data_IF_661587323270
#
_entry.id   IF_661587323270
#
_cell.length_a   1.000
_cell.length_b   1.000
_cell.length_c   1.000
_cell.angle_alpha   90.00
_cell.angle_beta   90.00
_cell.angle_gamma   90.00
#
_symmetry.space_group_name_H-M   'P 1'
#
loop_
_entity.id
_entity.type
_entity.pdbx_description
1 polymer ?
#
# COMPACT_ATOMS: atom_id res chain seq x y z
N UNK A 1 -0.21 -74.97 6.35
CA UNK A 1 1.26 -74.67 5.92
C UNK A 1 1.84 -74.38 4.44
N UNK A 2 1.98 -73.03 4.16
CA UNK A 2 3.10 -73.37 2.92
C UNK A 2 2.79 -71.55 2.45
N UNK A 3 3.40 -70.60 3.29
CA UNK A 3 4.01 -69.17 2.93
C UNK A 3 5.07 -69.61 1.32
N UNK A 4 4.35 -68.39 0.57
CA UNK A 4 5.44 -67.97 -0.44
C UNK A 4 5.35 -66.23 -0.81
N UNK A 5 6.39 -65.66 -0.40
CA UNK A 5 7.05 -64.38 0.00
C UNK A 5 7.09 -63.64 -1.18
N UNK A 6 6.92 -62.39 -1.76
CA UNK A 6 7.61 -61.45 -2.21
C UNK A 6 7.37 -60.97 -3.74
N UNK A 7 7.15 -59.92 -3.79
CA UNK A 7 7.35 -58.81 -4.89
C UNK A 7 6.83 -57.47 -4.15
N UNK A 8 8.34 -57.23 -4.65
CA UNK A 8 8.87 -55.45 -4.01
C UNK A 8 8.57 -55.13 -5.20
N UNK A 9 7.88 -53.47 -5.12
CA UNK A 9 7.61 -52.96 -6.07
C UNK A 9 8.09 -51.58 -5.64
N UNK A 10 9.52 -51.41 -5.86
CA UNK A 10 10.88 -50.18 -6.43
C UNK A 10 9.92 -48.66 -6.53
N UNK A 11 10.32 -48.29 -5.41
CA UNK A 11 10.73 -46.38 -5.28
C UNK A 11 11.30 -45.58 -6.29
N UNK A 12 10.68 -45.84 -7.67
CA UNK A 12 10.96 -44.68 -8.20
C UNK A 12 10.25 -44.13 -9.32
N UNK A 13 9.08 -43.05 -8.28
CA UNK A 13 8.33 -42.34 -8.95
C UNK A 13 7.80 -41.11 -7.70
N UNK A 14 8.11 -40.75 -6.97
CA UNK A 14 7.56 -40.28 -5.73
C UNK A 14 7.19 -38.57 -5.88
N UNK A 15 8.17 -38.18 -6.99
CA UNK A 15 7.62 -36.44 -6.94
C UNK A 15 6.44 -36.77 -7.82
N UNK A 16 6.50 -37.20 -8.93
CA UNK A 16 5.50 -36.85 -10.45
C UNK A 16 4.12 -37.69 -9.52
N UNK A 17 4.08 -38.97 -9.33
CA UNK A 17 2.79 -39.27 -8.43
C UNK A 17 2.31 -38.21 -7.50
N UNK A 18 2.89 -37.90 -6.43
CA UNK A 18 2.33 -37.12 -5.02
C UNK A 18 1.87 -35.79 -5.85
N UNK A 19 2.70 -34.99 -6.52
CA UNK A 19 2.30 -34.18 -7.48
C UNK A 19 1.09 -34.21 -8.94
N UNK A 20 0.72 -35.39 -9.03
CA UNK A 20 -0.25 -35.47 -9.68
C UNK A 20 -1.66 -36.16 -8.86
N UNK A 21 -1.39 -36.81 -7.33
CA UNK A 21 -2.35 -37.15 -6.39
C UNK A 21 -2.90 -35.89 -5.89
N UNK A 22 -1.68 -34.63 -5.56
CA UNK A 22 -2.32 -33.40 -5.06
C UNK A 22 -2.73 -32.87 -5.84
N UNK A 23 -2.66 -32.26 -7.12
CA UNK A 23 -3.40 -32.03 -8.06
C UNK A 23 -4.86 -32.67 -8.72
N UNK A 24 -4.99 -34.04 -8.07
CA UNK A 24 -5.85 -35.10 -8.85
C UNK A 24 -7.36 -34.74 -7.53
N UNK A 25 -6.78 -34.80 -6.40
CA UNK A 25 -7.55 -34.52 -5.49
C UNK A 25 -7.70 -32.86 -4.97
N UNK A 26 -7.06 -31.95 -5.60
CA UNK A 26 -6.97 -30.38 -5.11
C UNK A 26 -6.77 -29.57 -6.28
N UNK A 27 -8.29 -29.96 -6.78
CA UNK A 27 -9.30 -28.42 -6.69
C UNK A 27 -9.06 -28.20 -5.18
N UNK A 28 -7.69 -27.42 -5.08
CA UNK A 28 -8.25 -26.43 -3.59
C UNK A 28 -9.17 -26.15 -3.89
N UNK A 29 -10.31 -25.15 -3.65
CA UNK A 29 -11.46 -24.32 -4.80
C UNK A 29 -10.20 -22.97 -3.97
N UNK A 30 -9.74 -22.60 -4.87
CA UNK A 30 -8.94 -21.10 -5.30
C UNK A 30 -10.39 -20.33 -4.68
N UNK A 31 -11.31 -20.25 -3.21
CA UNK A 31 -11.94 -19.44 -2.49
C UNK A 31 -11.09 -18.35 -3.08
N UNK A 32 -11.38 -18.16 -4.36
CA UNK A 32 -11.81 -15.99 -4.77
C UNK A 32 -12.55 -16.15 -3.89
N UNK A 33 -12.13 -15.13 -2.37
CA UNK A 33 -12.33 -14.41 -1.25
C UNK A 33 -12.77 -13.29 -2.60
N UNK A 34 -14.08 -12.93 -1.99
CA UNK A 34 -14.61 -11.87 -2.63
C UNK A 34 -14.05 -10.32 -3.10
N UNK A 35 -13.89 -9.71 -4.08
CA UNK A 35 -12.94 -8.52 -3.82
C UNK A 35 -13.76 -7.60 -3.05
N UNK A 36 -15.04 -7.85 -2.53
CA UNK A 36 -15.66 -7.09 -1.65
C UNK A 36 -14.86 -7.08 0.27
N UNK A 37 -14.27 -8.70 0.48
CA UNK A 37 -13.73 -8.67 1.46
C UNK A 37 -11.93 -7.86 1.45
N UNK A 38 -11.59 -7.37 0.35
CA UNK A 38 -10.83 -6.41 -0.08
C UNK A 38 -10.41 -5.21 0.65
N UNK A 39 -11.67 -4.87 0.78
CA UNK A 39 -12.44 -3.47 1.07
C UNK A 39 -13.00 -3.33 2.30
N UNK A 40 -13.10 -4.45 3.61
CA UNK A 40 -13.83 -4.43 4.40
C UNK A 40 -13.36 -3.54 5.72
N UNK A 41 -13.88 -2.85 6.03
CA UNK A 41 -13.57 -1.49 7.42
C UNK A 41 -12.65 -2.30 8.33
N UNK A 42 -11.50 -2.07 8.59
CA UNK A 42 -10.94 -2.56 10.14
C UNK A 42 -11.18 -0.93 11.50
N UNK A 43 -11.52 -1.96 12.48
CA UNK A 43 -11.67 -0.70 13.67
C UNK A 43 -10.94 -1.34 14.51
N UNK A 44 -10.93 -0.38 15.48
CA UNK A 44 -10.18 -0.08 17.15
C UNK A 44 -11.17 0.91 17.70
N UNK A 45 -11.22 0.13 18.97
CA UNK A 45 -12.04 1.32 20.23
C UNK A 45 -10.77 2.16 20.44
N UNK A 46 -11.17 3.50 21.13
CA UNK A 46 -10.14 4.56 21.50
C UNK A 46 -11.10 4.99 22.68
N UNK A 47 -10.39 4.82 23.96
CA UNK A 47 -10.59 5.66 24.87
C UNK A 47 -10.86 7.21 24.99
N UNK A 48 -11.24 7.77 24.28
CA UNK A 48 -11.00 9.15 23.96
C UNK A 48 -12.41 9.86 23.52
N UNK A 49 -12.90 10.89 23.20
CA UNK A 49 -14.06 11.45 22.99
C UNK A 49 -13.61 12.19 21.09
N UNK A 50 -14.68 11.71 19.98
CA UNK A 50 -14.58 12.02 19.04
C UNK A 50 -13.73 12.85 18.44
N UNK A 51 -13.71 14.22 19.09
CA UNK A 51 -13.38 15.37 18.65
C UNK A 51 -11.54 15.28 19.02
N UNK A 52 -11.09 14.11 19.96
CA UNK A 52 -9.59 14.30 20.18
C UNK A 52 -9.03 13.24 19.33
N UNK A 53 -9.80 12.16 18.79
CA UNK A 53 -9.43 10.88 18.04
C UNK A 53 -9.14 11.38 16.64
N UNK A 54 -10.36 12.55 16.09
CA UNK A 54 -9.98 12.93 14.96
C UNK A 54 -10.92 14.56 14.65
N UNK A 55 -9.59 15.22 15.41
CA UNK A 55 -9.61 17.26 15.15
C UNK A 55 -10.18 17.40 13.89
N UNK A 56 -11.22 18.25 14.01
CA UNK A 56 -11.72 18.92 12.76
C UNK A 56 -11.43 17.92 11.43
N UNK A 57 -12.12 16.50 12.00
CA UNK A 57 -12.10 15.42 10.74
C UNK A 57 -10.79 15.18 10.03
N UNK A 58 -9.97 15.33 11.03
CA UNK A 58 -8.25 14.92 10.56
C UNK A 58 -8.26 13.83 11.15
N UNK A 59 -7.55 12.59 10.27
CA UNK A 59 -6.99 11.17 10.37
C UNK A 59 -5.94 11.47 11.51
N UNK A 60 -6.04 10.60 12.36
CA UNK A 60 -4.46 10.69 13.60
C UNK A 60 -2.81 10.18 11.93
N UNK A 61 -2.26 10.40 12.90
CA UNK A 61 -0.72 10.79 12.05
C UNK A 61 -0.83 9.38 11.45
N UNK A 62 -0.69 7.99 12.00
CA UNK A 62 -0.43 6.97 11.75
C UNK A 62 -1.37 6.39 10.40
N UNK A 63 -2.46 6.86 10.63
CA UNK A 63 -3.78 6.55 9.10
C UNK A 63 -3.38 7.88 8.13
N UNK A 64 -3.08 8.69 8.61
CA UNK A 64 -3.03 9.98 7.23
C UNK A 64 -2.00 9.62 6.24
N UNK A 65 -0.65 8.56 6.93
CA UNK A 65 -0.14 8.28 5.70
C UNK A 65 -0.19 7.31 4.99
N UNK A 66 -1.03 6.66 5.01
CA UNK A 66 -1.85 5.03 4.39
C UNK A 66 -2.76 6.02 2.97
N UNK A 67 -3.07 5.45 2.32
CA UNK A 67 -4.00 5.31 1.36
C UNK A 67 -5.40 5.06 1.37
N UNK A 68 -5.78 5.15 2.18
CA UNK A 68 -6.93 5.00 3.30
C UNK A 68 -8.52 5.99 3.41
N UNK A 69 -9.47 5.29 3.40
CA UNK A 69 -10.39 6.06 3.61
C UNK A 69 -10.86 5.78 5.31
N UNK A 70 -11.27 6.30 6.26
CA UNK A 70 -11.18 6.78 7.43
C UNK A 70 -12.48 6.90 7.79
N UNK A 71 -13.17 6.88 8.96
CA UNK A 71 -14.29 7.39 9.64
C UNK A 71 -14.25 6.67 11.77
N UNK A 72 -15.01 7.92 11.92
CA UNK A 72 -15.31 7.42 13.92
C UNK A 72 -16.33 7.83 14.22
N UNK A 73 -16.79 6.70 14.75
CA UNK A 73 -18.49 6.57 14.91
C UNK A 73 -17.98 6.83 16.77
N UNK A 74 -19.18 6.95 17.55
CA UNK A 74 -19.09 7.06 18.84
C UNK A 74 -19.15 5.70 18.87
N UNK A 75 -18.61 4.85 20.29
CA UNK A 75 -18.35 3.35 20.74
C UNK A 75 -19.54 3.11 21.30
N UNK A 76 -20.80 1.82 21.38
CA UNK A 76 -21.17 1.84 22.11
C UNK A 76 -21.35 1.68 23.91
N UNK A 77 -21.89 1.80 24.78
CA UNK A 77 -21.47 1.99 26.31
C UNK A 77 -20.42 2.90 27.04
N UNK A 78 -20.57 4.14 26.29
CA UNK A 78 -19.72 5.51 26.51
C UNK A 78 -17.90 4.61 26.85
N UNK A 79 -17.50 3.80 25.57
CA UNK A 79 -16.39 3.25 25.68
C UNK A 79 -15.39 3.90 25.01
N UNK A 80 -15.76 5.46 24.85
CA UNK A 80 -14.72 6.51 23.93
C UNK A 80 -15.69 6.58 22.42
N UNK A 81 -14.65 6.53 21.28
CA UNK A 81 -14.73 6.33 19.93
C UNK A 81 -14.16 4.96 19.17
N UNK A 82 -15.26 4.37 17.95
CA UNK A 82 -14.56 3.41 16.99
C UNK A 82 -14.06 4.47 15.80
N UNK A 83 -13.00 4.11 15.96
CA UNK A 83 -12.14 4.32 14.40
C UNK A 83 -11.86 3.69 13.26
N UNK A 84 -12.47 3.67 12.07
CA UNK A 84 -12.35 2.83 11.44
C UNK A 84 -11.68 3.54 10.27
N UNK A 85 -10.65 2.39 9.45
CA UNK A 85 -10.17 2.68 8.26
C UNK A 85 -10.10 1.47 7.36
N UNK A 86 -10.07 1.66 6.03
CA UNK A 86 -10.54 0.78 4.75
C UNK A 86 -9.19 0.91 3.71
N UNK A 87 -8.52 0.32 2.74
CA UNK A 87 -7.75 0.65 1.90
C UNK A 87 -8.73 1.33 0.56
N UNK A 88 -8.38 2.26 -0.22
CA UNK A 88 -9.17 3.00 -1.18
C UNK A 88 -9.21 2.15 -2.37
N UNK A 89 -8.24 1.09 -2.40
CA UNK A 89 -8.21 0.97 -3.96
C UNK A 89 -8.13 -1.14 -3.24
N UNK A 90 -8.88 -1.76 -4.33
CA UNK A 90 -8.65 -3.41 -3.98
C UNK A 90 -7.10 -3.60 -3.45
N UNK A 91 -7.06 -4.48 -2.53
CA UNK A 91 -6.05 -4.83 -2.27
C UNK A 91 -6.02 -6.78 -2.53
N UNK A 92 -4.71 -7.63 -3.16
CA UNK A 92 -5.01 -8.98 -3.82
C UNK A 92 -5.59 -9.37 -3.28
N UNK A 93 -6.50 -10.48 -3.27
CA UNK A 93 -7.14 -11.45 -2.95
C UNK A 93 -6.69 -13.17 -3.47
N UNK A 94 -6.94 -14.13 -3.13
CA UNK A 94 -6.71 -15.24 -3.57
C UNK A 94 -5.47 -15.97 -3.57
N UNK A 95 -4.79 -16.64 -4.08
CA UNK A 95 -3.65 -17.00 -3.35
C UNK A 95 -2.23 -15.91 -3.33
N UNK A 96 -2.54 -14.59 -4.15
CA UNK A 96 -1.47 -13.91 -3.75
C UNK A 96 -2.04 -12.85 -2.70
N UNK A 97 -2.80 -12.88 -2.16
CA UNK A 97 -3.05 -12.10 -0.96
C UNK A 97 -2.57 -12.99 0.36
N UNK A 98 -2.23 -14.55 0.08
CA UNK A 98 -1.79 -15.87 0.94
C UNK A 98 -0.31 -15.82 0.73
N UNK A 99 0.38 -15.32 -0.31
CA UNK A 99 1.73 -15.14 -0.66
C UNK A 99 2.02 -13.54 -0.02
N UNK A 100 1.70 -12.79 0.03
CA UNK A 100 1.49 -11.45 0.58
C UNK A 100 1.73 -11.61 2.09
N UNK A 101 0.91 -12.24 2.51
CA UNK A 101 0.94 -12.64 4.05
C UNK A 101 1.71 -13.46 4.45
N UNK A 102 2.61 -14.28 4.05
CA UNK A 102 3.36 -15.10 4.12
C UNK A 102 4.66 -14.21 4.22
N UNK A 103 4.98 -13.61 3.29
CA UNK A 103 6.07 -12.74 2.85
C UNK A 103 5.79 -10.81 4.09
N UNK A 104 4.40 -11.13 4.56
CA UNK A 104 4.39 -9.52 5.47
C UNK A 104 4.06 -8.11 4.60
N UNK A 105 3.94 -8.90 3.19
CA UNK A 105 3.07 -7.58 2.45
C UNK A 105 2.09 -7.56 2.40
N UNK A 106 0.92 -8.18 3.06
CA UNK A 106 -0.25 -7.78 3.09
C UNK A 106 -0.54 -6.31 3.91
N UNK A 107 -1.14 -5.72 2.86
CA UNK A 107 -1.71 -4.36 3.47
C UNK A 107 -2.48 -3.92 4.16
N UNK A 108 -3.44 -5.28 4.44
CA UNK A 108 -4.22 -5.12 5.60
C UNK A 108 -3.44 -4.91 7.28
N UNK A 109 -2.38 -5.98 7.04
CA UNK A 109 -1.34 -5.69 8.18
C UNK A 109 -1.09 -3.91 8.44
N UNK A 110 -0.73 -3.46 7.26
CA UNK A 110 -0.41 -1.66 7.52
C UNK A 110 -1.36 -0.98 8.20
N UNK A 111 -2.71 -1.31 7.66
CA UNK A 111 -3.76 -0.83 8.06
C UNK A 111 -3.90 -0.99 9.59
N UNK A 112 -4.06 -2.34 10.12
CA UNK A 112 -4.31 -2.76 11.45
C UNK A 112 -3.09 -1.98 12.09
N UNK A 113 -1.73 -2.49 11.84
CA UNK A 113 -0.46 -1.46 12.47
C UNK A 113 -0.83 -0.37 12.92
N UNK A 114 -1.43 0.86 11.35
CA UNK A 114 -1.31 1.98 11.81
C UNK A 114 -2.57 2.67 12.86
N UNK A 115 -3.79 1.08 12.36
CA UNK A 115 -4.86 1.56 13.61
C UNK A 115 -4.50 1.36 14.87
N UNK A 116 -3.41 0.37 15.49
CA UNK A 116 -2.91 0.06 16.75
C UNK A 116 -2.20 1.41 17.62
N UNK A 117 -0.95 1.75 16.65
CA UNK A 117 -0.35 2.79 16.78
C UNK A 117 -1.09 4.13 16.90
N UNK A 118 -2.40 3.98 16.12
CA UNK A 118 -2.62 5.81 16.58
C UNK A 118 -3.33 5.38 17.93
N UNK A 119 -4.27 4.02 18.34
CA UNK A 119 -5.06 4.12 19.70
C UNK A 119 -3.57 3.98 20.75
N UNK A 120 -2.66 3.48 20.25
CA UNK A 120 -1.40 3.76 21.53
C UNK A 120 -0.89 5.03 21.80
N UNK A 121 -0.65 6.19 20.69
CA UNK A 121 -0.09 7.34 20.10
C UNK A 121 -1.72 7.71 21.55
N UNK A 122 -2.60 7.71 20.80
CA UNK A 122 -3.76 8.39 21.29
C UNK A 122 -4.32 8.12 23.15
N UNK A 123 -4.40 6.86 22.83
CA UNK A 123 -4.48 6.77 25.00
C UNK A 123 -3.29 6.72 25.77
N UNK A 124 -2.11 6.64 25.18
CA UNK A 124 -0.84 6.61 25.81
C UNK A 124 0.48 7.73 26.10
N UNK A 125 0.48 8.35 24.70
CA UNK A 125 1.07 9.60 24.14
C UNK A 125 2.39 8.64 23.39
N UNK A 126 2.21 7.43 23.13
CA UNK A 126 3.48 6.24 23.06
C UNK A 126 2.99 5.11 22.00
N UNK A 127 3.78 4.76 21.27
CA UNK A 127 3.74 3.11 20.63
C UNK A 127 4.58 2.17 21.60
N UNK A 128 3.99 1.16 22.30
CA UNK A 128 4.92 0.07 22.92
C UNK A 128 5.49 -0.63 21.44
N UNK A 129 6.35 -0.96 21.78
CA UNK A 129 7.33 -1.91 20.88
C UNK A 129 7.73 -2.91 21.92
N UNK A 130 7.69 -4.44 21.24
CA UNK A 130 8.67 -5.47 21.97
C UNK A 130 9.89 -5.08 22.02
N UNK A 131 10.43 -5.99 23.11
CA UNK A 131 12.08 -5.54 22.74
C UNK A 131 12.37 -6.68 22.18
N UNK A 132 13.48 -6.09 20.70
CA UNK A 132 14.21 -7.10 20.09
C UNK A 132 14.67 -8.67 21.51
N UNK A 133 14.61 -9.64 20.63
CA UNK A 133 14.99 -10.75 21.05
C UNK A 133 16.89 -10.79 21.27
N UNK A 134 17.25 -10.83 22.56
CA UNK A 134 18.24 -10.94 22.67
C UNK A 134 19.36 -11.50 21.86
N UNK A 135 19.96 -11.13 20.87
CA UNK A 135 21.09 -11.44 19.60
C UNK A 135 21.92 -12.46 20.48
N UNK A 136 21.18 -13.91 20.40
CA UNK A 136 21.88 -15.03 21.12
C UNK A 136 23.39 -14.96 21.01
N UNK A 137 23.95 -15.23 22.05
CA UNK A 137 25.08 -15.43 21.96
C UNK A 137 25.93 -17.09 21.48
N UNK A 138 25.36 -17.86 20.73
CA UNK A 138 25.61 -18.85 19.53
C UNK A 138 25.94 -18.44 18.09
N UNK A 139 27.33 -18.03 18.37
CA UNK A 139 27.89 -17.96 17.09
C UNK A 139 27.53 -18.68 15.92
N UNK A 140 26.75 -18.18 14.74
CA UNK A 140 26.91 -18.21 13.42
C UNK A 140 26.16 -16.90 12.90
N UNK A 141 26.93 -16.41 12.12
CA UNK A 141 25.96 -14.89 11.73
C UNK A 141 24.60 -15.58 10.37
N UNK A 142 23.73 -15.78 10.77
CA UNK A 142 22.73 -15.87 10.15
C UNK A 142 22.58 -14.20 9.07
N UNK A 143 23.34 -14.57 7.84
CA UNK A 143 23.29 -13.31 7.18
C UNK A 143 22.03 -13.00 6.28
N UNK A 144 21.24 -12.76 6.48
CA UNK A 144 19.99 -12.36 5.82
C UNK A 144 19.48 -11.15 7.03
N UNK A 145 19.75 -9.57 6.17
CA UNK A 145 19.18 -8.28 6.26
C UNK A 145 20.25 -7.65 6.23
N UNK A 146 21.30 -7.16 5.07
CA UNK A 146 21.68 -5.94 4.24
C UNK A 146 21.26 -5.87 2.88
N UNK A 147 20.39 -5.06 2.63
CA UNK A 147 20.32 -3.75 2.43
C UNK A 147 19.23 -3.21 1.70
N UNK A 148 18.31 -2.18 2.17
CA UNK A 148 17.80 -0.97 0.70
C UNK A 148 17.85 0.55 1.50
N UNK A 149 18.37 0.53 2.17
CA UNK A 149 18.34 2.06 2.88
C UNK A 149 19.33 2.69 1.98
N UNK A 150 19.66 3.11 1.03
CA UNK A 150 20.43 4.35 0.35
C UNK A 150 19.62 5.93 -0.02
N UNK A 151 18.94 6.51 1.08
CA UNK A 151 18.95 8.26 0.58
C UNK A 151 20.47 8.57 1.22
N UNK A 152 21.38 8.93 -0.11
CA UNK A 152 22.44 9.99 0.12
C UNK A 152 21.61 10.92 -0.60
N UNK A 153 22.07 11.96 -0.61
CA UNK A 153 21.91 13.70 -1.00
C UNK A 153 23.36 13.81 -1.74
N UNK A 154 23.40 14.25 -2.77
CA UNK A 154 24.67 14.94 -3.84
C UNK A 154 24.98 16.01 -2.76
N UNK A 155 26.21 16.35 -2.48
CA UNK A 155 27.08 17.29 -1.81
C UNK A 155 27.94 17.63 -3.18
N UNK A 156 27.85 18.93 -3.28
CA UNK A 156 28.73 19.61 -4.84
C UNK A 156 30.43 19.03 -4.70
N UNK A 157 30.74 19.62 -6.28
CA UNK A 157 32.26 20.42 -6.65
C UNK A 157 31.97 21.22 -7.71
N UNK A 158 32.19 22.28 -7.49
CA UNK A 158 32.21 23.45 -8.11
C UNK A 158 34.07 23.41 -9.64
N UNK A 159 33.99 24.33 -10.42
CA UNK A 159 35.13 24.88 -11.06
C UNK A 159 34.98 23.85 -12.06
N UNK A 160 35.28 24.10 -13.25
CA UNK A 160 36.51 24.94 -14.33
C UNK A 160 35.56 24.37 -15.76
N UNK A 161 35.19 24.98 -16.28
CA UNK A 161 36.07 25.53 -18.00
C UNK A 161 35.20 26.98 -18.40
N UNK A 162 35.81 27.91 -18.38
CA UNK A 162 35.44 29.01 -19.22
C UNK A 162 35.51 29.26 -20.82
N UNK A 163 34.06 29.71 -21.28
CA UNK A 163 34.19 30.96 -22.50
C UNK A 163 34.41 29.99 -23.69
N UNK A 164 34.51 31.35 -25.27
CA UNK A 164 32.48 31.81 -25.47
C UNK A 164 32.42 31.91 -26.46
N UNK A 165 31.49 32.60 -27.50
CA UNK A 165 31.05 33.14 -28.61
C UNK A 165 29.83 33.36 -29.01
N UNK A 166 29.08 34.20 -29.21
CA UNK A 166 27.82 34.60 -30.00
C UNK A 166 26.63 33.94 -29.99
N UNK A 167 25.38 34.12 -29.50
CA UNK A 167 24.95 35.10 -30.17
C UNK A 167 23.68 34.53 -31.44
N UNK A 168 22.52 34.39 -31.42
CA UNK A 168 21.52 34.76 -31.85
C UNK A 168 20.37 34.84 -31.39
N UNK A 169 19.64 36.29 -31.77
CA UNK A 169 18.29 37.03 -31.30
C UNK A 169 17.06 35.94 -31.74
N UNK A 170 15.88 35.40 -31.13
CA UNK A 170 14.87 35.51 -31.86
C UNK A 170 14.10 34.92 -30.92
N UNK A 171 12.74 35.99 -30.71
CA UNK A 171 11.44 34.95 -30.67
C UNK A 171 10.86 34.80 -29.33
N UNK A 172 10.34 35.58 -28.22
CA UNK A 172 9.94 35.37 -26.84
C UNK A 172 8.51 34.95 -27.45
N UNK A 173 7.84 33.85 -27.37
CA UNK A 173 6.64 33.64 -28.04
C UNK A 173 6.07 33.72 -26.31
N UNK A 174 5.12 34.47 -26.02
CA UNK A 174 4.28 34.68 -25.23
C UNK A 174 3.32 34.18 -25.64
N UNK A 175 2.58 33.21 -24.73
CA UNK A 175 1.46 32.27 -25.07
C UNK A 175 0.27 33.37 -24.93
N UNK A 176 -0.63 33.85 -25.36
CA UNK A 176 -1.61 34.97 -25.74
C UNK A 176 -2.90 34.28 -24.35
N UNK A 177 -2.95 34.85 -23.04
CA UNK A 177 -3.95 34.46 -22.35
C UNK A 177 -5.25 34.50 -22.33
N UNK A 178 -6.22 33.85 -21.85
CA UNK A 178 -7.52 33.33 -21.81
C UNK A 178 -8.10 34.77 -22.51
N UNK A 179 -8.06 35.23 -21.70
CA UNK A 179 -8.84 37.06 -21.92
C UNK A 179 -8.58 37.24 -24.06
N UNK A 180 -7.47 37.00 -24.54
CA UNK A 180 -7.15 37.06 -26.03
C UNK A 180 -7.84 35.99 -26.83
N UNK A 181 -8.06 34.55 -26.07
CA UNK A 181 -8.94 34.26 -26.73
C UNK A 181 -10.27 34.10 -26.84
N UNK A 182 -11.45 34.72 -25.52
CA UNK A 182 -12.48 34.85 -25.50
C UNK A 182 -12.93 35.95 -26.75
N UNK A 183 -12.15 37.39 -27.23
CA UNK A 183 -11.81 38.12 -27.83
C UNK A 183 -11.99 37.67 -29.37
N UNK A 184 -11.15 36.81 -29.48
CA UNK A 184 -11.24 36.07 -30.95
C UNK A 184 -12.02 35.08 -31.34
N UNK A 185 -13.10 35.13 -30.02
CA UNK A 185 -14.17 33.90 -30.72
C UNK A 185 -15.38 35.35 -30.91
N UNK A 186 -15.17 35.87 -29.91
CA UNK A 186 -17.12 37.01 -30.51
C UNK A 186 -16.65 37.55 -31.63
N UNK A 187 -15.56 37.54 -32.23
CA UNK A 187 -15.26 38.33 -33.90
C UNK A 187 -16.18 37.25 -34.94
N UNK A 188 -16.28 36.74 -34.64
CA UNK A 188 -16.62 35.32 -35.86
C UNK A 188 -18.50 34.90 -35.68
N UNK A 189 -19.17 35.93 -35.06
CA UNK A 189 -20.52 35.91 -35.11
C UNK A 189 -21.18 37.27 -35.38
N UNK A 190 -21.32 37.34 -36.84
CA UNK A 190 -21.93 37.93 -37.62
C UNK A 190 -22.01 39.41 -38.10
N UNK A 191 -22.71 39.95 -39.28
CA UNK A 191 -24.19 40.40 -39.27
C UNK A 191 -24.01 39.53 -41.24
N UNK A 192 -24.86 38.58 -41.10
CA UNK A 192 -25.60 38.74 -43.09
C UNK A 192 -27.01 39.39 -42.68
N UNK A 193 -27.17 40.35 -42.21
CA UNK A 193 -29.03 40.41 -42.52
C UNK A 193 -29.21 40.56 -43.92
N UNK A 194 -30.59 40.24 -43.99
CA UNK A 194 -31.02 40.07 -45.07
C UNK A 194 -31.19 41.08 -46.47
N UNK A 195 -32.04 40.71 -47.79
CA UNK A 195 -32.83 41.58 -48.61
C UNK A 195 -33.27 40.72 -49.37
N UNK A 196 -34.73 40.65 -49.58
CA UNK A 196 -35.58 40.50 -50.94
C UNK A 196 -35.78 38.97 -51.42
#
# INVERSE_FOLDING_TARGET
MKRVLFGAATLLGTGAAVARWLAARGRAPVVTKDPKESLRWLGVTINLPREEVMPDGVPPRPLSRLDVEVRAEQAPGDRGTELYARPRRAVPTGPMAILGRLRGTDPRQEVRKALRDAKSILETGEVLRPEPEPAGIHGEPSAIQKTKTALTAPKSRAASIAQPVRADRSGERRQPGLRDRVLALAARRAPGEGRL
#
